data_IF_744359861105
#
_entry.id   IF_744359861105
#
_cell.length_a   1.000
_cell.length_b   1.000
_cell.length_c   1.000
_cell.angle_alpha   90.00
_cell.angle_beta   90.00
_cell.angle_gamma   90.00
#
_symmetry.space_group_name_H-M   'P 1'
#
loop_
_entity.id
_entity.type
_entity.pdbx_description
1 polymer ?
#
# COMPACT_ATOMS: atom_id res chain seq x y z
N UNK A 1 23.98 40.30 19.41
CA UNK A 1 23.95 38.77 19.05
C UNK A 1 22.52 38.50 18.26
N UNK A 2 22.91 37.75 16.66
CA UNK A 2 21.91 38.03 15.77
C UNK A 2 20.81 36.95 16.10
N UNK A 3 19.73 37.07 16.01
CA UNK A 3 18.79 35.96 15.82
C UNK A 3 18.95 35.07 15.01
N UNK A 4 18.80 33.98 14.54
CA UNK A 4 18.79 33.15 13.10
C UNK A 4 17.19 32.93 12.81
N UNK A 5 17.09 33.62 12.01
CA UNK A 5 15.21 33.12 11.66
C UNK A 5 15.03 31.77 11.01
N UNK A 6 15.72 30.57 11.84
CA UNK A 6 16.07 29.43 11.39
C UNK A 6 14.16 29.00 11.49
N UNK A 7 13.72 28.57 10.77
CA UNK A 7 11.97 27.68 10.58
C UNK A 7 12.50 26.73 11.18
N UNK A 8 12.26 26.51 12.64
CA UNK A 8 12.20 24.74 13.12
C UNK A 8 11.33 24.27 12.35
N UNK A 9 11.85 23.79 11.37
CA UNK A 9 10.34 22.70 10.77
C UNK A 9 11.34 21.14 11.72
N UNK A 10 9.58 20.89 12.70
CA UNK A 10 10.33 19.33 13.20
C UNK A 10 10.55 18.25 12.21
N UNK A 11 11.71 17.94 12.49
CA UNK A 11 12.23 16.67 11.59
C UNK A 11 10.97 15.59 11.86
N UNK A 12 10.43 15.24 12.82
CA UNK A 12 9.33 14.54 13.15
C UNK A 12 7.75 14.54 12.66
N UNK A 13 7.71 15.75 12.40
CA UNK A 13 6.41 16.10 11.96
C UNK A 13 5.45 15.30 11.18
N UNK A 14 5.35 14.13 11.19
CA UNK A 14 4.87 13.00 10.38
C UNK A 14 4.44 11.61 11.22
N UNK A 15 3.56 11.15 11.52
CA UNK A 15 3.74 9.73 12.40
C UNK A 15 4.04 8.74 11.05
N UNK A 16 5.01 8.32 12.02
CA UNK A 16 5.16 6.85 10.52
C UNK A 16 4.48 6.00 10.49
N UNK A 17 3.48 5.48 10.80
CA UNK A 17 2.08 4.73 10.90
C UNK A 17 1.90 5.32 9.75
N UNK A 18 1.21 6.31 9.54
CA UNK A 18 0.55 7.35 8.27
C UNK A 18 0.95 7.11 7.26
N UNK A 19 2.09 6.74 6.81
CA UNK A 19 2.69 5.96 5.91
C UNK A 19 2.42 4.34 5.38
N UNK A 20 1.86 4.27 6.46
CA UNK A 20 1.54 2.34 6.41
C UNK A 20 -0.06 2.63 5.69
N UNK A 21 -0.74 3.54 6.42
CA UNK A 21 -2.22 3.73 5.74
C UNK A 21 -2.53 4.39 4.35
N UNK A 22 -1.03 5.45 4.06
CA UNK A 22 -1.27 5.34 2.76
C UNK A 22 -0.73 4.53 2.01
N UNK A 23 0.09 3.55 2.22
CA UNK A 23 0.37 2.77 1.82
C UNK A 23 -1.12 1.51 1.19
N UNK A 24 -1.86 1.44 2.63
CA UNK A 24 -2.58 0.84 2.19
C UNK A 24 -3.87 0.54 1.69
N UNK A 25 -4.04 1.97 1.62
CA UNK A 25 -5.08 2.84 0.89
C UNK A 25 -4.91 2.60 -0.71
N UNK A 26 -3.20 3.12 -0.96
CA UNK A 26 -2.92 3.16 -2.51
C UNK A 26 -3.11 1.33 -3.21
N UNK A 27 -2.84 0.66 -2.34
CA UNK A 27 -2.79 -1.16 -2.76
C UNK A 27 -4.28 -1.11 -2.38
N UNK A 28 -5.23 -0.97 -1.79
CA UNK A 28 -6.60 -1.39 -1.94
C UNK A 28 -7.11 -0.58 -3.27
N UNK A 29 -6.77 0.49 -3.50
CA UNK A 29 -7.11 0.92 -4.91
C UNK A 29 -7.15 0.64 -6.03
N UNK A 30 -5.43 -0.06 -6.20
CA UNK A 30 -5.13 -0.49 -7.59
C UNK A 30 -5.28 -2.24 -7.22
N UNK A 31 -5.68 -2.46 -6.03
CA UNK A 31 -6.06 -3.80 -6.04
C UNK A 31 -7.66 -4.30 -6.55
N UNK A 32 -8.27 -3.40 -6.12
CA UNK A 32 -9.44 -3.38 -6.73
C UNK A 32 -9.89 -2.60 -8.51
N UNK A 33 -9.26 -2.07 -8.60
CA UNK A 33 -8.82 -2.09 -10.21
C UNK A 33 -8.40 -2.87 -11.52
N UNK A 34 -7.85 -3.86 -10.44
CA UNK A 34 -6.65 -4.56 -11.33
C UNK A 34 -8.40 -5.55 -11.00
N UNK A 35 -8.38 -6.14 -10.19
CA UNK A 35 -9.19 -6.98 -10.06
C UNK A 35 -10.59 -6.99 -10.41
N UNK A 36 -11.11 -5.75 -10.32
CA UNK A 36 -12.13 -5.55 -11.59
C UNK A 36 -12.11 -6.13 -13.20
N UNK A 37 -10.41 -5.51 -13.70
CA UNK A 37 -10.15 -5.38 -15.02
C UNK A 37 -10.28 -6.98 -15.13
N UNK A 38 -9.53 -7.89 -14.54
CA UNK A 38 -9.41 -9.32 -14.41
C UNK A 38 -11.09 -9.66 -14.35
N UNK A 39 -11.70 -9.76 -13.65
CA UNK A 39 -12.51 -10.61 -13.50
C UNK A 39 -13.71 -10.47 -14.11
N UNK A 40 -14.00 -8.67 -15.51
CA UNK A 40 -15.03 -8.87 -16.76
C UNK A 40 -14.30 -9.19 -17.42
N UNK A 41 -12.76 -9.60 -17.37
CA UNK A 41 -12.78 -10.65 -18.88
C UNK A 41 -13.02 -11.93 -18.48
N UNK A 42 -13.33 -12.75 -17.91
CA UNK A 42 -14.12 -13.89 -17.46
C UNK A 42 -14.97 -13.67 -17.74
N UNK A 43 -15.88 -14.99 -19.22
CA UNK A 43 -16.71 -14.62 -19.30
C UNK A 43 -18.18 -16.00 -18.37
N UNK A 44 -19.12 -16.20 -18.28
CA UNK A 44 -19.81 -17.06 -17.82
C UNK A 44 -19.78 -17.06 -16.44
N UNK A 45 -19.07 -16.35 -15.65
CA UNK A 45 -19.83 -16.06 -14.29
C UNK A 45 -20.83 -15.66 -13.85
N UNK A 46 -21.29 -16.59 -12.90
CA UNK A 46 -22.93 -16.17 -11.84
C UNK A 46 -22.31 -14.99 -11.41
N UNK A 47 -23.34 -14.57 -10.82
CA UNK A 47 -22.97 -12.80 -10.13
C UNK A 47 -22.41 -13.51 -9.03
N UNK A 48 -22.94 -14.34 -8.19
CA UNK A 48 -22.10 -14.91 -6.70
C UNK A 48 -20.81 -15.41 -7.23
N UNK A 49 -20.49 -15.80 -8.29
CA UNK A 49 -18.93 -16.33 -8.40
C UNK A 49 -18.33 -15.10 -8.75
N UNK A 50 -18.71 -14.16 -9.44
CA UNK A 50 -17.98 -13.05 -9.98
C UNK A 50 -17.48 -11.73 -8.64
N UNK A 51 -18.39 -12.02 -7.76
CA UNK A 51 -17.91 -11.53 -6.09
C UNK A 51 -17.20 -12.38 -5.51
N UNK A 52 -16.58 -13.18 -5.65
CA UNK A 52 -15.79 -14.02 -4.90
C UNK A 52 -14.27 -14.21 -5.65
N UNK A 53 -14.35 -14.39 -7.22
CA UNK A 53 -13.41 -13.83 -7.81
C UNK A 53 -12.56 -12.68 -7.90
N UNK A 54 -13.63 -11.81 -7.65
CA UNK A 54 -13.16 -10.27 -7.65
C UNK A 54 -11.96 -10.07 -5.83
N UNK A 55 -12.96 -10.57 -5.07
CA UNK A 55 -12.33 -10.71 -3.64
C UNK A 55 -11.24 -11.60 -3.55
N UNK A 56 -11.02 -12.84 -4.20
CA UNK A 56 -9.74 -13.44 -4.28
C UNK A 56 -8.57 -12.79 -5.03
N UNK A 57 -8.71 -12.22 -5.73
CA UNK A 57 -7.67 -11.72 -6.65
C UNK A 57 -7.31 -10.36 -5.82
N UNK A 58 -8.12 -9.60 -5.20
CA UNK A 58 -8.07 -8.38 -4.17
C UNK A 58 -7.05 -9.32 -2.89
N UNK A 59 -7.48 -10.24 -2.74
CA UNK A 59 -7.16 -10.55 -1.19
C UNK A 59 -5.53 -11.27 -1.96
N UNK A 60 -5.12 -11.98 -2.94
CA UNK A 60 -3.93 -12.43 -4.00
C UNK A 60 -2.71 -11.34 -4.22
N UNK A 61 -3.84 -10.11 -4.58
CA UNK A 61 -3.11 -8.79 -4.62
C UNK A 61 -2.19 -8.21 -3.30
N UNK A 62 -2.80 -8.45 -2.56
CA UNK A 62 -2.84 -7.97 -0.85
C UNK A 62 -1.51 -9.26 -0.48
N UNK A 63 -2.25 -9.85 -0.04
CA UNK A 63 -0.64 -11.21 -0.24
C UNK A 63 0.70 -10.83 -0.82
N UNK A 64 0.45 -10.74 -1.97
CA UNK A 64 1.50 -10.70 -2.65
C UNK A 64 2.44 -9.38 -2.24
N UNK A 65 1.86 -8.34 -2.44
CA UNK A 65 2.11 -6.97 -1.80
C UNK A 65 3.08 -7.42 -0.34
N UNK A 66 2.05 -7.25 0.29
CA UNK A 66 2.64 -7.48 1.71
C UNK A 66 3.47 -8.45 2.12
N UNK A 67 3.90 -9.42 1.90
CA UNK A 67 4.29 -11.01 1.90
C UNK A 67 5.43 -11.13 0.78
N UNK A 68 5.46 -10.54 -0.38
CA UNK A 68 6.36 -10.85 -1.20
C UNK A 68 7.39 -9.42 -1.33
N UNK A 69 6.32 -8.58 -1.93
CA UNK A 69 7.05 -7.19 -2.38
C UNK A 69 7.63 -6.69 -1.76
N UNK A 70 6.95 -6.17 -0.02
CA UNK A 70 7.18 -5.31 0.70
C UNK A 70 8.24 -6.01 1.55
N UNK A 71 7.99 -7.57 2.09
CA UNK A 71 9.48 -7.54 2.43
C UNK A 71 10.53 -7.93 1.99
N UNK A 72 10.50 -7.36 0.31
CA UNK A 72 11.73 -7.07 -0.57
C UNK A 72 12.38 -6.12 -0.40
N UNK A 73 11.31 -5.00 -0.69
CA UNK A 73 11.70 -3.74 -0.80
C UNK A 73 12.07 -3.18 0.54
N UNK A 74 11.09 -3.21 1.25
CA UNK A 74 11.25 -2.71 2.90
C UNK A 74 13.08 -3.55 3.44
N UNK A 75 13.57 -4.30 2.70
CA UNK A 75 15.16 -4.89 3.17
C UNK A 75 16.06 -3.41 2.96
N UNK A 76 15.54 -2.70 2.43
CA UNK A 76 16.18 -1.53 2.01
C UNK A 76 16.48 -0.56 2.75
N UNK A 77 17.61 -0.44 3.53
CA UNK A 77 18.24 0.42 4.85
C UNK A 77 17.60 1.96 5.09
N UNK A 78 16.48 1.78 4.30
CA UNK A 78 16.12 3.08 4.13
C UNK A 78 15.77 3.35 5.93
N UNK A 79 14.60 2.12 6.36
CA UNK A 79 14.58 2.11 7.72
C UNK A 79 15.39 1.79 9.20
N UNK A 80 16.81 1.88 8.60
CA UNK A 80 17.36 1.76 9.88
C UNK A 80 17.43 3.33 10.26
N UNK A 81 16.60 3.38 11.29
CA UNK A 81 16.80 4.11 12.77
C UNK A 81 18.08 3.58 13.40
N UNK A 82 19.32 4.12 12.97
CA UNK A 82 19.98 3.87 14.01
C UNK A 82 20.28 4.87 15.05
N UNK A 83 19.54 4.58 15.98
CA UNK A 83 19.66 5.29 17.29
C UNK A 83 21.64 4.72 18.01
#
# INVERSE_FOLDING_TARGET
MGAHPNVHVPKESWPNWTWYAIEFGIVLAVSMLVSREITNSIQGLTPVDQNWVFMGIVGGIFLIWYAIIRTVVLKRKILETRY
#
